data_IF_631202497270
#
_entry.id   IF_631202497270
#
_cell.length_a   1.000
_cell.length_b   1.000
_cell.length_c   1.000
_cell.angle_alpha   90.00
_cell.angle_beta   90.00
_cell.angle_gamma   90.00
#
_symmetry.space_group_name_H-M   'P 1'
#
loop_
_entity.id
_entity.type
_entity.pdbx_description
1 polymer ?
#
# COMPACT_ATOMS: atom_id res chain seq x y z
N UNK A 1 35.58 18.40 -3.50
CA UNK A 1 34.99 18.08 -3.97
C UNK A 1 33.97 16.61 -3.74
N UNK A 2 33.45 16.29 -2.76
CA UNK A 2 32.57 15.36 -1.95
C UNK A 2 31.97 14.46 -3.29
N UNK A 3 31.66 13.55 -3.54
CA UNK A 3 30.92 12.86 -4.25
C UNK A 3 29.80 12.61 -2.87
N UNK A 4 28.57 13.17 -3.71
CA UNK A 4 27.29 12.53 -3.16
C UNK A 4 26.91 11.18 -3.45
N UNK A 5 27.03 10.55 -2.51
CA UNK A 5 26.89 8.75 -2.59
C UNK A 5 24.99 8.92 -2.33
N UNK A 6 24.02 9.15 -3.35
CA UNK A 6 22.88 8.83 -3.44
C UNK A 6 22.62 7.49 -2.48
N UNK A 7 22.63 7.34 -1.25
CA UNK A 7 22.28 6.52 -0.55
C UNK A 7 20.27 6.34 -0.90
N UNK A 8 20.11 6.29 -2.10
CA UNK A 8 19.09 5.62 -2.24
C UNK A 8 19.05 3.52 -1.33
N UNK A 9 18.98 3.72 0.01
CA UNK A 9 18.41 2.52 0.67
C UNK A 9 16.99 2.31 0.33
N UNK A 10 16.46 1.40 1.05
CA UNK A 10 15.05 1.35 1.03
C UNK A 10 14.29 2.29 1.59
N UNK A 11 13.75 3.13 2.02
CA UNK A 11 12.72 3.90 3.04
C UNK A 11 11.39 3.56 3.40
N UNK A 12 11.63 1.21 3.91
CA UNK A 12 10.84 0.79 4.46
C UNK A 12 10.41 2.30 5.72
N UNK A 13 9.87 3.20 5.48
CA UNK A 13 9.51 3.98 6.83
C UNK A 13 8.01 3.18 7.53
N UNK A 14 9.39 2.70 8.52
CA UNK A 14 8.80 2.11 10.07
C UNK A 14 7.31 2.77 10.06
N UNK A 15 6.50 2.75 9.79
CA UNK A 15 4.85 3.02 9.95
C UNK A 15 5.09 2.18 11.70
N UNK A 16 5.14 3.25 12.94
CA UNK A 16 4.73 2.36 13.66
C UNK A 16 3.12 1.72 13.88
N UNK A 17 2.77 0.66 13.86
CA UNK A 17 1.73 -0.16 13.99
C UNK A 17 2.77 -0.78 15.82
N UNK A 18 1.84 -0.53 16.31
CA UNK A 18 2.13 -1.48 17.75
C UNK A 18 1.35 -2.31 17.86
N UNK A 19 1.87 -3.35 16.89
CA UNK A 19 1.71 -4.63 17.29
C UNK A 19 1.34 -4.87 18.23
N UNK A 20 0.04 -5.23 18.82
CA UNK A 20 -0.70 -5.64 19.73
C UNK A 20 0.27 -6.97 20.42
N UNK A 21 0.70 -6.69 21.63
CA UNK A 21 1.41 -7.91 21.70
C UNK A 21 0.64 -9.58 21.73
N UNK A 22 1.57 -10.05 20.91
CA UNK A 22 0.88 -11.46 20.90
C UNK A 22 0.14 -12.69 22.05
N UNK A 23 0.87 -11.76 23.52
CA UNK A 23 0.43 -12.72 24.77
C UNK A 23 -0.77 -11.90 25.02
N UNK A 24 -1.10 -11.59 24.38
CA UNK A 24 -3.02 -11.03 24.39
C UNK A 24 -4.03 -12.40 23.83
N UNK A 25 -3.66 -12.45 23.36
CA UNK A 25 -4.63 -13.52 22.36
C UNK A 25 -4.85 -14.86 23.23
N UNK A 26 -6.52 -14.67 23.93
CA UNK A 26 -7.25 -15.69 24.51
C UNK A 26 -7.83 -16.20 23.89
N UNK A 27 -7.48 -17.17 22.79
CA UNK A 27 -8.24 -17.98 21.94
C UNK A 27 -7.73 -18.12 20.46
N UNK A 28 -7.85 -19.42 19.87
CA UNK A 28 -7.06 -19.85 18.48
C UNK A 28 -8.02 -18.79 17.28
N UNK A 29 -8.84 -18.37 17.80
CA UNK A 29 -9.59 -17.28 16.59
C UNK A 29 -9.12 -16.21 16.68
N UNK A 30 -8.52 -15.54 17.90
CA UNK A 30 -8.60 -14.33 18.04
C UNK A 30 -6.81 -13.74 17.92
N UNK A 31 -6.21 -14.77 17.30
CA UNK A 31 -5.08 -15.34 16.67
C UNK A 31 -5.31 -15.04 15.01
N UNK A 32 -6.23 -15.46 14.28
CA UNK A 32 -6.39 -15.68 13.26
C UNK A 32 -6.84 -14.05 12.94
N UNK A 33 -7.89 -13.52 13.81
CA UNK A 33 -8.26 -12.20 13.47
C UNK A 33 -7.03 -11.28 13.72
N UNK A 34 -6.65 -11.03 14.44
CA UNK A 34 -5.04 -10.81 14.65
C UNK A 34 -4.17 -10.58 13.30
N UNK A 35 -4.18 -11.73 12.70
CA UNK A 35 -3.40 -12.10 11.52
C UNK A 35 -3.75 -11.36 10.27
N UNK A 36 -5.31 -11.74 10.17
CA UNK A 36 -5.88 -11.08 9.19
C UNK A 36 -6.16 -9.65 9.24
N UNK A 37 -6.06 -8.70 10.33
CA UNK A 37 -5.56 -7.26 10.53
C UNK A 37 -4.23 -7.55 10.16
N UNK A 38 -3.66 -7.64 10.27
CA UNK A 38 -1.84 -7.26 10.18
C UNK A 38 -2.12 -7.54 8.71
N UNK A 39 -2.30 -8.34 7.93
CA UNK A 39 -2.25 -8.73 6.54
C UNK A 39 -3.32 -7.96 5.47
N UNK A 40 -4.34 -7.01 6.43
CA UNK A 40 -5.10 -6.07 5.50
C UNK A 40 -4.76 -4.44 6.31
N UNK A 41 -3.59 -4.38 7.26
CA UNK A 41 -2.93 -2.93 7.11
C UNK A 41 -1.55 -3.11 6.15
N UNK A 42 -1.59 -4.03 5.86
CA UNK A 42 -0.30 -3.97 4.13
C UNK A 42 -1.10 -3.48 2.87
N UNK A 43 -2.87 -3.36 2.61
CA UNK A 43 -3.18 -3.14 1.62
C UNK A 43 -4.11 -1.84 1.32
N UNK A 44 -3.91 -0.82 2.66
CA UNK A 44 -4.29 0.31 2.72
C UNK A 44 -3.70 1.21 2.03
N UNK A 45 -4.51 2.14 1.09
CA UNK A 45 -4.20 2.97 0.32
C UNK A 45 -2.79 3.77 0.62
N UNK A 46 -1.69 3.97 -0.16
CA UNK A 46 -0.91 4.73 0.69
C UNK A 46 -0.72 6.39 0.88
N UNK A 47 -2.14 7.00 0.70
CA UNK A 47 -2.14 7.96 0.56
C UNK A 47 -3.16 8.47 1.90
N UNK A 48 -4.52 7.84 1.88
CA UNK A 48 -5.24 8.16 2.85
C UNK A 48 -5.31 7.50 3.88
N UNK A 49 -4.71 6.29 3.96
CA UNK A 49 -4.42 5.10 5.02
C UNK A 49 -5.61 4.20 5.12
N UNK A 50 -6.79 4.60 4.14
CA UNK A 50 -7.59 3.65 3.97
C UNK A 50 -8.34 2.31 3.50
N UNK A 51 -8.50 1.28 3.65
CA UNK A 51 -8.58 0.34 3.11
C UNK A 51 -9.56 0.76 1.90
N UNK A 52 -8.94 0.34 0.64
CA UNK A 52 -9.51 0.90 -0.90
C UNK A 52 -10.45 -0.37 -1.46
N UNK A 53 -12.02 0.26 -1.62
CA UNK A 53 -12.83 -0.53 -2.47
C UNK A 53 -12.46 -1.32 -3.84
N UNK A 54 -11.54 -0.16 -4.44
CA UNK A 54 -11.06 -0.51 -5.49
C UNK A 54 -9.47 0.26 -5.65
N UNK A 55 -8.62 -0.69 -5.21
CA UNK A 55 -7.23 -0.76 -5.59
C UNK A 55 -6.65 -0.72 -6.46
N UNK A 56 -6.33 0.80 -6.91
CA UNK A 56 -5.28 0.95 -8.31
C UNK A 56 -3.34 0.86 -8.25
N UNK A 57 -3.50 -0.68 -8.62
CA UNK A 57 -1.91 -0.65 -8.47
C UNK A 57 -0.94 -0.39 -9.35
N UNK A 58 -0.08 1.07 -9.08
CA UNK A 58 1.27 1.07 -10.28
C UNK A 58 2.20 -0.01 -10.76
N UNK A 59 2.52 0.33 -11.55
CA UNK A 59 3.96 -1.13 -12.30
C UNK A 59 4.94 -0.36 -11.07
N UNK A 60 5.25 0.52 -10.26
CA UNK A 60 6.03 0.33 -9.33
C UNK A 60 5.54 -0.45 -7.99
N UNK A 61 4.53 -1.26 -7.93
CA UNK A 61 4.10 -1.97 -6.81
C UNK A 61 3.30 -1.09 -5.86
N UNK A 62 3.21 0.10 -5.69
CA UNK A 62 2.17 0.78 -4.78
C UNK A 62 0.87 0.78 -5.41
N UNK A 63 0.03 1.04 -4.09
CA UNK A 63 -1.35 0.45 -4.43
C UNK A 63 -2.20 1.68 -3.64
N UNK A 64 -2.99 2.42 -4.15
CA UNK A 64 -4.06 3.52 -4.14
C UNK A 64 -5.33 3.49 -4.14
N UNK A 65 -6.44 4.22 -3.41
CA UNK A 65 -8.38 3.72 -3.54
C UNK A 65 -7.90 4.73 -4.66
N UNK A 66 -9.22 4.02 -5.83
CA UNK A 66 -9.25 5.23 -6.85
C UNK A 66 -9.20 6.41 -7.05
N UNK A 67 -9.78 7.02 -6.24
CA UNK A 67 -9.90 8.76 -5.72
C UNK A 67 -8.76 9.06 -5.26
N UNK A 68 -8.02 8.94 -5.46
CA UNK A 68 -6.70 9.27 -4.28
C UNK A 68 -5.69 9.07 -5.92
N UNK A 69 -5.42 8.12 -6.17
CA UNK A 69 -5.11 7.33 -7.86
C UNK A 69 -5.12 8.44 -9.33
N UNK A 70 -6.95 8.54 -9.32
CA UNK A 70 -7.45 9.70 -10.11
C UNK A 70 -6.77 11.18 -10.43
N UNK A 71 -6.53 11.57 -8.66
CA UNK A 71 -6.80 12.42 -8.28
C UNK A 71 -5.13 13.64 -8.28
N UNK A 72 -3.93 12.06 -8.02
CA UNK A 72 -2.61 12.20 -7.70
C UNK A 72 -1.75 11.81 -8.84
N UNK A 73 -2.25 10.56 -9.86
CA UNK A 73 -1.57 10.09 -10.55
C UNK A 73 -1.99 10.45 -11.84
N UNK A 74 -3.11 10.35 -11.95
CA UNK A 74 -3.68 10.83 -13.67
C UNK A 74 -3.84 12.72 -13.57
N UNK A 75 -4.39 13.50 -12.85
CA UNK A 75 -4.86 14.19 -12.61
C UNK A 75 -3.11 15.59 -12.33
N UNK A 76 -2.56 14.75 -11.77
CA UNK A 76 -1.54 15.38 -10.88
C UNK A 76 0.01 14.51 -12.32
N UNK A 77 1.21 14.92 -11.27
CA UNK A 77 2.69 14.63 -11.86
C UNK A 77 2.72 13.96 -12.96
N UNK A 78 1.72 12.69 -13.30
CA UNK A 78 2.09 11.22 -13.26
C UNK A 78 3.09 10.65 -12.99
N UNK A 79 3.38 10.73 -11.70
CA UNK A 79 4.29 10.17 -11.03
C UNK A 79 3.62 9.28 -9.66
N UNK A 80 4.01 7.99 -9.50
CA UNK A 80 3.57 7.34 -8.19
C UNK A 80 4.39 8.53 -6.70
N UNK A 81 3.03 8.46 -5.75
CA UNK A 81 3.20 9.55 -4.87
C UNK A 81 4.24 9.50 -3.66
N UNK A 82 4.45 7.81 -3.21
CA UNK A 82 5.13 6.97 -3.16
C UNK A 82 6.87 7.09 -3.06
N UNK A 83 6.68 6.16 -4.23
CA UNK A 83 8.09 6.27 -4.72
C UNK A 83 8.92 7.25 -5.92
N UNK A 84 7.76 7.92 -6.35
CA UNK A 84 8.59 9.23 -7.48
C UNK A 84 8.12 8.42 -8.86
N UNK A 85 8.47 7.24 -9.06
CA UNK A 85 8.71 6.70 -10.50
C UNK A 85 7.51 7.21 -11.34
N UNK A 86 7.60 6.78 -12.37
CA UNK A 86 6.65 7.68 -13.83
C UNK A 86 5.40 7.05 -13.98
N UNK A 87 4.63 7.17 -13.52
CA UNK A 87 3.05 6.04 -13.72
C UNK A 87 2.62 6.49 -14.99
N UNK A 88 2.87 5.73 -15.99
CA UNK A 88 2.92 5.73 -17.22
C UNK A 88 1.03 5.14 -17.59
N UNK A 89 0.41 5.90 -18.00
CA UNK A 89 -1.08 5.97 -18.41
C UNK A 89 -1.12 5.18 -20.15
N UNK A 90 -0.25 4.00 -19.87
CA UNK A 90 -0.88 2.72 -20.96
C UNK A 90 -1.95 1.99 -20.43
N UNK A 91 -2.70 1.46 -21.29
CA UNK A 91 -4.08 0.91 -20.85
C UNK A 91 -4.27 -0.39 -20.22
N UNK A 92 -3.17 0.12 -19.35
CA UNK A 92 -3.10 -1.66 -18.46
C UNK A 92 -2.71 -0.88 -17.12
N UNK A 93 -3.97 0.61 -16.46
CA UNK A 93 -3.56 0.41 -15.32
C UNK A 93 -4.27 -0.84 -14.42
N UNK A 94 -3.10 -1.67 -14.25
CA UNK A 94 -3.23 -3.06 -13.86
C UNK A 94 -4.39 -3.33 -13.17
N UNK A 95 -5.35 -4.32 -13.31
CA UNK A 95 -6.17 -5.73 -12.63
C UNK A 95 -5.94 -5.19 -11.51
N UNK A 96 -6.20 -4.83 -10.23
CA UNK A 96 -6.91 -5.09 -9.07
C UNK A 96 -6.32 -6.72 -8.95
N UNK A 97 -5.38 -6.85 -8.03
CA UNK A 97 -4.20 -7.92 -7.72
C UNK A 97 -6.19 -8.98 -7.26
N UNK A 98 -6.39 -9.47 -7.74
CA UNK A 98 -7.13 -10.28 -7.60
C UNK A 98 -7.57 -10.97 -5.71
N UNK A 99 -6.25 -11.62 -5.42
CA UNK A 99 -6.15 -11.60 -3.77
C UNK A 99 -6.85 -10.63 -3.15
N UNK A 100 -5.72 -9.42 -3.66
CA UNK A 100 -6.03 -7.89 -2.89
C UNK A 100 -7.49 -7.52 -2.57
N UNK A 101 -8.24 -7.70 -3.67
CA UNK A 101 -9.56 -7.61 -4.17
C UNK A 101 -10.27 -8.23 -2.88
N UNK A 102 -10.38 -9.74 -3.01
CA UNK A 102 -10.76 -10.71 -2.00
C UNK A 102 -10.65 -10.73 -0.91
N UNK A 103 -9.12 -10.20 -0.57
CA UNK A 103 -8.86 -9.94 1.29
C UNK A 103 -9.76 -9.00 1.54
N UNK A 104 -9.74 -7.53 0.95
CA UNK A 104 -10.49 -6.69 1.26
C UNK A 104 -11.93 -7.27 1.35
N UNK A 105 -12.64 -7.79 0.38
CA UNK A 105 -13.57 -7.76 0.68
C UNK A 105 -14.55 -9.03 1.61
N UNK A 106 -13.51 -9.18 2.48
CA UNK A 106 -14.33 -10.62 3.53
C UNK A 106 -14.19 -9.38 5.04
#
# INVERSE_FOLDING_TARGET
IKPLLDDAGPRFAALGATAAPVSAARSPSELSDALVQTLLDGFECGICATLPDNPMTTHCGHSFCQPCFEANCVQGARKCPLCRDSVFATTRYLQTNSVQQQLIAK
#
